data_IF_425630852210
#
_entry.id   IF_425630852210
#
_cell.length_a   1.000
_cell.length_b   1.000
_cell.length_c   1.000
_cell.angle_alpha   90.00
_cell.angle_beta   90.00
_cell.angle_gamma   90.00
#
_symmetry.space_group_name_H-M   'P 1'
#
loop_
_entity.id
_entity.type
_entity.pdbx_description
1 polymer ?
#
# COMPACT_ATOMS: atom_id res chain seq x y z
N UNK A 1 -16.21 -33.86 -30.96
CA UNK A 1 -15.42 -33.72 -29.87
C UNK A 1 -15.08 -32.57 -29.66
N UNK A 2 -15.74 -31.45 -28.96
CA UNK A 2 -15.86 -30.33 -28.33
C UNK A 2 -15.27 -30.18 -27.46
N UNK A 3 -13.84 -29.33 -27.62
CA UNK A 3 -12.90 -28.73 -26.89
C UNK A 3 -13.36 -27.36 -26.35
N UNK A 4 -13.95 -27.59 -24.99
CA UNK A 4 -14.24 -26.21 -24.35
C UNK A 4 -12.97 -25.91 -23.70
N UNK A 5 -12.89 -24.49 -24.02
CA UNK A 5 -12.15 -23.74 -23.47
C UNK A 5 -12.24 -22.98 -21.86
N UNK A 6 -11.95 -23.21 -20.79
CA UNK A 6 -12.52 -22.44 -20.05
C UNK A 6 -11.31 -21.44 -19.97
N UNK A 7 -12.09 -20.35 -20.70
CA UNK A 7 -11.12 -18.80 -20.61
C UNK A 7 -11.12 -18.83 -18.37
N UNK A 8 -10.24 -19.16 -18.27
CA UNK A 8 -9.41 -18.84 -16.36
C UNK A 8 -9.66 -17.18 -16.92
N UNK A 9 -11.09 -15.89 -16.44
CA UNK A 9 -10.61 -14.76 -16.18
C UNK A 9 -10.33 -14.48 -14.54
N UNK A 10 -8.49 -14.63 -14.57
CA UNK A 10 -8.39 -14.22 -13.35
C UNK A 10 -9.14 -12.94 -12.81
N UNK A 11 -9.81 -12.91 -11.81
CA UNK A 11 -10.21 -11.62 -11.13
C UNK A 11 -9.41 -10.94 -10.78
N UNK A 12 -8.68 -9.63 -11.56
CA UNK A 12 -7.72 -8.61 -11.18
C UNK A 12 -8.92 -7.64 -10.42
N UNK A 13 -8.40 -7.38 -8.60
CA UNK A 13 -9.22 -6.27 -8.09
C UNK A 13 -8.83 -5.36 -8.73
N UNK A 14 -10.35 -4.06 -9.29
CA UNK A 14 -9.87 -2.79 -9.93
C UNK A 14 -8.80 -2.18 -8.60
N UNK A 15 -7.75 -1.13 -9.32
CA UNK A 15 -6.99 -0.34 -8.70
C UNK A 15 -7.41 1.10 -8.64
N UNK A 16 -8.47 1.40 -7.25
CA UNK A 16 -9.08 2.85 -7.32
C UNK A 16 -8.44 3.96 -6.77
N UNK A 17 -7.16 3.77 -6.30
CA UNK A 17 -6.44 4.92 -5.54
C UNK A 17 -5.07 3.74 -5.90
N UNK A 18 -3.81 4.71 -4.84
CA UNK A 18 -2.57 4.83 -4.97
C UNK A 18 -2.37 4.85 -3.12
N UNK A 19 -1.39 4.03 -2.70
CA UNK A 19 -1.33 4.23 -1.13
C UNK A 19 0.56 5.09 -1.27
N UNK A 20 0.78 5.65 -0.40
CA UNK A 20 2.23 5.89 0.21
C UNK A 20 2.32 5.79 1.20
N UNK A 21 4.12 6.28 1.53
CA UNK A 21 4.51 5.67 2.84
C UNK A 21 5.49 7.13 3.06
N UNK A 22 5.32 7.78 4.10
CA UNK A 22 5.84 9.17 5.27
C UNK A 22 6.25 8.87 6.29
N UNK A 23 6.59 9.88 6.63
CA UNK A 23 7.40 10.41 8.34
C UNK A 23 6.81 11.34 9.10
N UNK A 24 6.31 11.45 10.33
CA UNK A 24 5.76 12.42 11.05
C UNK A 24 7.29 13.06 11.46
N UNK A 25 6.77 14.34 12.18
CA UNK A 25 8.31 15.07 13.08
C UNK A 25 9.05 14.43 13.86
N UNK A 26 8.36 13.02 14.57
CA UNK A 26 9.38 12.11 14.91
C UNK A 26 10.38 10.84 14.34
N UNK A 27 9.98 11.12 13.31
CA UNK A 27 10.49 10.10 12.07
C UNK A 27 9.78 8.68 12.35
N UNK A 28 8.50 9.45 13.39
CA UNK A 28 7.92 8.02 12.86
C UNK A 28 6.85 7.30 11.18
N UNK A 29 6.75 6.30 11.20
CA UNK A 29 6.30 5.51 9.77
C UNK A 29 4.63 6.34 9.58
N UNK A 30 3.89 6.84 8.35
CA UNK A 30 2.69 7.52 8.38
C UNK A 30 2.59 6.79 7.06
N UNK A 31 1.30 5.82 7.44
CA UNK A 31 0.50 5.83 6.22
C UNK A 31 -0.11 6.52 4.90
N UNK A 32 -0.60 6.82 3.53
CA UNK A 32 -1.22 7.64 3.13
C UNK A 32 -1.71 6.85 1.91
N UNK A 33 -3.12 7.07 1.81
CA UNK A 33 -4.07 6.63 0.55
C UNK A 33 -4.70 7.83 -0.02
N UNK A 34 -4.70 8.03 -1.02
CA UNK A 34 -5.49 8.75 -2.33
C UNK A 34 -6.28 7.89 -2.63
N UNK A 35 -7.82 8.04 -3.12
CA UNK A 35 -8.67 7.54 -3.82
C UNK A 35 -9.37 8.27 -4.76
N UNK A 36 -9.35 8.01 -5.46
CA UNK A 36 -10.11 8.80 -7.04
C UNK A 36 -11.52 8.53 -7.07
N UNK A 37 -11.99 7.18 -7.23
CA UNK A 37 -13.31 6.51 -7.58
C UNK A 37 -13.35 5.53 -6.49
N UNK A 38 -14.38 5.25 -6.47
CA UNK A 38 -14.91 4.29 -5.39
C UNK A 38 -14.46 4.83 -3.71
N UNK A 39 -14.00 3.46 -3.14
CA UNK A 39 -13.65 3.38 -1.44
C UNK A 39 -12.73 2.61 -1.01
N UNK A 40 -11.84 2.87 -0.50
CA UNK A 40 -10.81 2.32 0.37
C UNK A 40 -11.45 1.75 2.24
N UNK A 41 -11.26 0.71 2.72
CA UNK A 41 -12.23 0.50 4.18
C UNK A 41 -10.99 -0.19 5.12
N UNK A 42 -9.49 0.21 4.64
CA UNK A 42 -8.40 -0.34 5.79
C UNK A 42 -7.22 -0.66 4.67
N UNK A 43 -6.32 -0.80 5.53
CA UNK A 43 -4.87 -0.84 4.81
C UNK A 43 -4.37 -2.06 5.39
N UNK A 44 -3.32 -2.71 4.23
CA UNK A 44 -2.21 -3.75 4.84
C UNK A 44 -1.08 -3.17 4.64
N UNK A 45 -0.10 -3.65 5.93
CA UNK A 45 1.46 -3.43 5.74
C UNK A 45 1.99 -5.02 5.63
N UNK A 46 2.19 -5.71 4.53
CA UNK A 46 3.22 -7.32 4.51
C UNK A 46 4.64 -7.43 4.02
N UNK A 47 5.15 -8.42 4.27
CA UNK A 47 6.37 -8.53 3.66
C UNK A 47 6.78 -10.04 3.15
N UNK A 48 7.34 -10.09 1.86
CA UNK A 48 7.37 -11.66 1.47
C UNK A 48 8.19 -12.34 2.50
N UNK A 49 7.96 -13.23 2.90
CA UNK A 49 8.75 -13.83 3.54
C UNK A 49 10.22 -15.25 2.81
N UNK A 50 11.36 -14.33 3.02
CA UNK A 50 12.27 -15.01 2.34
C UNK A 50 12.62 -16.85 2.43
N UNK A 51 12.18 -17.35 3.88
CA UNK A 51 12.03 -18.58 4.14
C UNK A 51 10.86 -19.36 3.02
N UNK A 52 10.18 -18.89 3.06
CA UNK A 52 8.91 -19.44 2.23
C UNK A 52 9.07 -19.82 0.63
N UNK A 53 9.14 -20.38 -0.26
CA UNK A 53 9.15 -20.61 -2.07
C UNK A 53 8.40 -19.57 -2.38
N UNK A 54 9.13 -19.36 -3.32
CA UNK A 54 8.36 -17.98 -4.24
C UNK A 54 6.81 -18.29 -4.81
N UNK A 55 6.84 -19.86 -5.09
CA UNK A 55 5.57 -20.73 -6.04
C UNK A 55 4.66 -21.04 -4.79
N UNK A 56 4.88 -20.78 -3.40
CA UNK A 56 3.63 -21.17 -2.31
C UNK A 56 2.85 -20.14 -2.78
N UNK A 57 1.63 -20.12 -2.40
CA UNK A 57 0.27 -19.24 -2.70
C UNK A 57 0.15 -18.65 -1.43
N UNK A 58 1.34 -18.54 -0.26
CA UNK A 58 1.41 -18.11 1.42
C UNK A 58 2.84 -17.27 1.62
N UNK A 59 3.37 -16.88 0.80
CA UNK A 59 4.74 -15.97 1.12
C UNK A 59 4.43 -14.28 1.63
N UNK A 60 3.30 -14.22 1.86
CA UNK A 60 3.39 -12.90 2.39
C UNK A 60 2.96 -12.90 3.67
N UNK A 61 3.72 -12.15 4.43
CA UNK A 61 3.10 -12.52 6.15
C UNK A 61 2.78 -10.70 6.11
N UNK A 62 1.17 -10.65 7.03
CA UNK A 62 1.19 -9.34 7.27
C UNK A 62 2.07 -8.50 8.61
N UNK A 63 2.71 -7.56 8.50
CA UNK A 63 3.40 -6.43 9.16
C UNK A 63 2.42 -5.63 10.34
N UNK A 64 1.29 -5.32 9.41
CA UNK A 64 -0.04 -4.63 10.17
C UNK A 64 -1.02 -4.39 9.65
N UNK A 65 -2.47 -4.47 10.06
CA UNK A 65 -3.73 -3.87 9.85
C UNK A 65 -4.52 -2.84 10.11
N UNK A 66 -4.85 -1.70 9.41
CA UNK A 66 -5.61 -0.84 9.77
C UNK A 66 -7.17 -0.51 9.48
N UNK A 67 -8.35 -0.76 10.02
CA UNK A 67 -9.51 -0.19 9.36
C UNK A 67 -9.60 1.42 9.38
N UNK A 68 -10.49 1.59 8.55
CA UNK A 68 -11.04 3.10 9.22
C UNK A 68 -12.38 3.20 9.37
N UNK A 69 -12.72 4.07 10.37
CA UNK A 69 -14.08 3.98 10.84
C UNK A 69 -15.36 3.77 9.75
N UNK A 70 -14.53 4.97 8.30
CA UNK A 70 -15.88 5.43 7.92
C UNK A 70 -14.96 5.05 6.33
N UNK A 71 -15.85 4.49 5.33
CA UNK A 71 -15.07 4.66 3.93
C UNK A 71 -14.32 5.59 3.45
N UNK A 72 -13.24 5.71 2.85
CA UNK A 72 -12.02 6.58 2.32
C UNK A 72 -12.78 7.11 0.83
N UNK A 73 -13.31 8.01 0.61
CA UNK A 73 -13.08 8.04 -0.68
C UNK A 73 -12.38 9.32 -1.25
N UNK A 74 -11.23 10.35 -0.46
CA UNK A 74 -10.62 10.87 -1.24
C UNK A 74 -9.08 11.09 -0.71
N UNK A 75 -8.86 11.39 0.57
CA UNK A 75 -7.22 10.69 1.04
C UNK A 75 -7.42 10.90 2.51
N UNK A 76 -6.33 10.02 2.83
CA UNK A 76 -5.97 9.72 4.57
C UNK A 76 -4.63 9.48 5.02
N UNK A 77 -4.31 9.81 6.09
CA UNK A 77 -3.03 9.81 6.50
C UNK A 77 -3.59 9.66 8.08
N UNK A 78 -2.67 8.25 8.20
CA UNK A 78 -2.67 7.65 9.78
C UNK A 78 -1.01 7.43 10.12
N UNK A 79 -1.01 7.13 11.50
CA UNK A 79 0.01 6.97 12.00
C UNK A 79 0.11 5.01 12.02
N UNK A 80 0.91 4.50 11.62
CA UNK A 80 0.83 3.41 11.19
C UNK A 80 1.85 2.28 12.87
N UNK A 81 1.82 3.28 14.19
CA UNK A 81 2.46 2.53 15.03
C UNK A 81 1.42 3.05 15.77
N UNK A 82 0.57 4.27 15.77
CA UNK A 82 -0.13 4.69 17.01
C UNK A 82 -1.34 5.22 16.17
N UNK A 83 -2.44 4.65 15.56
CA UNK A 83 -2.95 5.24 14.68
C UNK A 83 -4.27 6.16 15.35
N UNK A 84 -4.77 6.97 15.00
CA UNK A 84 -6.17 7.77 16.01
C UNK A 84 -6.46 8.15 14.66
N UNK A 85 -7.64 8.91 14.85
CA UNK A 85 -9.33 10.15 14.15
C UNK A 85 -9.09 9.29 12.97
N UNK A 86 -9.86 8.16 13.55
CA UNK A 86 -10.43 7.26 12.48
C UNK A 86 -9.91 6.18 11.80
N UNK A 87 -8.86 5.73 12.79
CA UNK A 87 -7.93 4.59 12.37
C UNK A 87 -8.00 3.39 13.45
N UNK A 88 -8.31 2.20 13.54
CA UNK A 88 -7.68 1.76 14.13
C UNK A 88 -7.19 0.24 13.86
N UNK A 89 -5.99 -0.47 14.45
CA UNK A 89 -5.12 -0.98 14.46
C UNK A 89 -6.35 -2.63 14.83
N UNK A 90 -6.45 -3.33 13.54
CA UNK A 90 -7.13 -4.73 13.88
C UNK A 90 -5.67 -5.88 14.19
N UNK A 91 -4.53 -5.80 13.60
CA UNK A 91 -3.10 -6.40 13.84
C UNK A 91 -2.39 -5.09 14.20
N UNK A 92 -1.29 -4.99 14.79
CA UNK A 92 -0.89 -3.76 15.26
C UNK A 92 0.88 -3.98 14.27
N UNK A 93 1.20 -3.09 14.26
CA UNK A 93 2.23 -2.81 13.58
C UNK A 93 3.57 -3.84 14.06
N UNK A 94 4.24 -4.34 13.25
CA UNK A 94 5.58 -5.18 14.09
C UNK A 94 6.65 -4.66 13.42
N UNK A 95 8.04 -4.80 14.24
CA UNK A 95 9.08 -4.28 13.97
C UNK A 95 9.52 -4.15 12.61
N UNK A 96 9.71 -3.04 12.10
CA UNK A 96 10.16 -3.03 10.51
C UNK A 96 11.67 -3.45 10.47
N UNK A 97 12.19 -4.55 9.61
CA UNK A 97 13.58 -4.98 9.79
C UNK A 97 14.47 -3.95 8.32
N UNK A 98 15.12 -4.38 8.98
CA UNK A 98 16.54 -3.06 7.94
C UNK A 98 17.04 -3.68 6.45
N UNK A 99 16.66 -4.74 6.24
CA UNK A 99 17.07 -5.69 5.33
C UNK A 99 15.92 -6.19 4.55
N UNK A 100 14.78 -5.26 4.90
CA UNK A 100 13.45 -5.89 4.39
C UNK A 100 13.12 -5.46 3.26
N UNK A 101 12.28 -5.39 2.25
CA UNK A 101 11.05 -4.61 1.83
C UNK A 101 9.69 -5.36 2.42
N UNK A 102 8.93 -3.98 2.92
CA UNK A 102 7.58 -3.85 3.04
C UNK A 102 6.77 -3.06 2.09
N UNK A 103 5.67 -3.96 1.70
CA UNK A 103 4.66 -3.41 0.93
C UNK A 103 3.47 -3.00 1.88
N UNK A 104 2.95 -1.44 1.18
CA UNK A 104 1.53 -1.32 1.56
C UNK A 104 0.56 -0.87 1.01
N UNK A 105 -0.50 -1.25 0.66
CA UNK A 105 -1.81 -1.02 0.43
C UNK A 105 -3.07 -0.97 0.56
N UNK A 106 -4.09 -0.56 0.50
CA UNK A 106 -5.66 -0.28 0.90
C UNK A 106 -6.82 -1.24 -0.01
N UNK A 107 -7.60 -1.76 0.72
CA UNK A 107 -8.55 -2.86 0.37
C UNK A 107 -9.58 -2.20 0.72
N UNK A 108 -10.91 -2.92 0.08
CA UNK A 108 -12.16 -2.57 0.71
C UNK A 108 -12.52 -4.33 1.49
N UNK A 109 -13.55 -4.12 2.26
CA UNK A 109 -13.95 -5.16 3.15
C UNK A 109 -14.46 -6.38 2.65
N UNK A 110 -15.40 -6.18 1.34
CA UNK A 110 -15.78 -6.99 -0.14
C UNK A 110 -14.96 -7.68 -1.07
N UNK A 111 -13.32 -6.97 -1.13
CA UNK A 111 -12.40 -7.34 -2.01
C UNK A 111 -12.86 -6.61 -3.35
N UNK A 112 -13.54 -5.64 -3.47
CA UNK A 112 -13.90 -5.25 -4.55
C UNK A 112 -12.79 -4.52 -5.35
N UNK A 113 -12.06 -3.76 -4.59
CA UNK A 113 -11.31 -2.76 -4.94
C UNK A 113 -10.20 -2.71 -3.81
N UNK A 114 -8.84 -2.06 -4.86
CA UNK A 114 -7.87 -1.90 -3.89
C UNK A 114 -6.74 -0.62 -4.02
N UNK A 115 -5.73 -0.47 -3.80
CA UNK A 115 -5.03 0.57 -4.31
C UNK A 115 -3.87 0.21 -5.24
N UNK A 116 -2.74 1.03 -5.48
CA UNK A 116 -1.42 0.85 -5.97
C UNK A 116 -0.98 0.59 -4.83
N UNK A 117 -0.02 -0.34 -4.61
CA UNK A 117 1.23 -0.58 -3.28
C UNK A 117 2.08 0.26 -3.35
N UNK A 118 2.55 0.61 -2.30
CA UNK A 118 4.12 1.37 -2.20
C UNK A 118 5.24 0.37 -1.41
N UNK A 119 6.16 0.00 -2.26
CA UNK A 119 7.27 -0.85 -1.10
C UNK A 119 8.35 0.14 -1.15
N UNK A 120 8.65 0.00 0.09
CA UNK A 120 9.62 0.92 0.57
C UNK A 120 10.69 -0.46 1.68
N UNK A 121 11.39 0.39 2.17
CA UNK A 121 12.41 -0.03 3.18
C UNK A 121 12.86 0.91 4.24
N UNK A 122 13.25 0.36 5.28
CA UNK A 122 13.86 1.27 6.68
C UNK A 122 14.38 2.58 6.01
N UNK A 123 15.34 2.06 5.35
CA UNK A 123 16.76 2.83 4.84
C UNK A 123 15.40 4.29 3.73
N UNK A 124 14.83 3.62 2.95
CA UNK A 124 13.55 5.19 2.39
C UNK A 124 13.17 5.72 3.82
N UNK A 125 12.20 5.29 4.24
CA UNK A 125 11.89 6.14 5.89
C UNK A 125 12.84 7.14 6.20
N UNK A 126 13.78 6.16 6.43
CA UNK A 126 15.23 7.42 7.09
C UNK A 126 16.19 8.11 6.11
N UNK A 127 15.24 8.45 5.25
CA UNK A 127 15.74 9.82 4.31
C UNK A 127 14.66 10.54 3.93
N UNK A 128 13.57 10.76 4.53
CA UNK A 128 12.40 11.50 3.98
C UNK A 128 12.15 12.23 5.11
N UNK A 129 11.36 13.23 4.76
CA UNK A 129 11.26 14.62 5.70
C UNK A 129 9.55 14.49 5.98
N UNK A 130 9.59 15.26 7.14
CA UNK A 130 7.70 15.40 7.21
C UNK A 130 7.16 16.18 6.56
N UNK A 131 5.87 15.65 5.88
CA UNK A 131 5.31 16.04 4.99
C UNK A 131 5.59 15.75 3.60
N UNK A 132 6.55 14.92 3.13
CA UNK A 132 6.78 14.23 2.20
C UNK A 132 6.30 12.93 2.07
N UNK A 133 5.82 12.17 1.10
CA UNK A 133 5.08 10.97 0.65
C UNK A 133 5.98 10.44 -0.19
N UNK A 134 6.14 8.96 -0.06
CA UNK A 134 6.93 8.22 -1.14
C UNK A 134 5.58 7.39 -1.74
N UNK A 135 5.93 7.05 -2.98
CA UNK A 135 4.49 6.29 -3.71
C UNK A 135 4.98 5.86 -4.64
N UNK A 136 4.51 4.73 -5.13
CA UNK A 136 4.36 4.10 -6.87
C UNK A 136 3.65 5.41 -7.49
N UNK A 137 4.35 5.66 -8.83
CA UNK A 137 4.22 6.68 -10.09
C UNK A 137 4.38 5.84 -11.31
N UNK A 138 4.89 4.60 -11.62
CA UNK A 138 4.46 3.50 -12.95
C UNK A 138 5.87 2.89 -13.08
N UNK A 139 5.96 2.43 -14.20
CA UNK A 139 6.70 1.62 -14.50
C UNK A 139 7.79 2.04 -15.76
N UNK A 140 8.66 1.82 -16.22
CA UNK A 140 10.04 1.83 -16.38
C UNK A 140 9.70 0.76 -17.72
N UNK A 141 9.82 1.05 -19.10
CA UNK A 141 9.83 0.59 -20.59
C UNK A 141 10.62 -0.88 -20.61
N UNK A 142 11.77 -0.60 -19.80
CA UNK A 142 12.45 -1.51 -19.64
C UNK A 142 14.01 -1.46 -19.14
N UNK A 143 14.20 -2.11 -17.97
CA UNK A 143 13.37 -2.81 -17.72
C UNK A 143 12.21 -3.17 -17.15
N UNK A 144 10.96 -3.66 -17.07
CA UNK A 144 9.64 -3.76 -16.52
C UNK A 144 10.39 -3.89 -15.17
N UNK A 145 9.86 -2.35 -14.64
CA UNK A 145 10.51 -1.69 -13.00
C UNK A 145 9.82 -0.74 -12.67
N UNK A 146 9.17 -0.93 -11.85
CA UNK A 146 8.82 0.00 -10.74
C UNK A 146 9.16 1.30 -10.33
N UNK A 147 8.58 1.98 -10.65
CA UNK A 147 8.74 3.72 -10.46
C UNK A 147 8.24 4.01 -9.51
N UNK A 148 9.26 4.98 -8.38
CA UNK A 148 8.77 5.66 -7.26
C UNK A 148 8.80 7.21 -6.98
N UNK A 149 7.91 7.52 -6.53
CA UNK A 149 8.23 9.73 -6.46
C UNK A 149 8.22 9.45 -5.49
N UNK A 150 9.09 10.52 -4.37
CA UNK A 150 9.04 11.45 -3.30
C UNK A 150 8.78 12.65 -3.98
N UNK A 151 6.91 13.17 -2.96
CA UNK A 151 6.19 14.43 -3.39
C UNK A 151 5.60 15.12 -2.00
N UNK A 152 5.23 16.49 -2.56
CA UNK A 152 3.79 17.12 -1.31
C UNK A 152 3.00 15.73 -1.36
N UNK A 153 2.17 15.58 0.01
CA UNK A 153 1.07 15.28 0.15
C UNK A 153 0.48 15.62 -0.71
N UNK A 154 0.22 16.92 -1.78
CA UNK A 154 -0.63 17.77 -2.55
C UNK A 154 -0.04 16.81 -3.88
N UNK A 155 1.01 16.70 -4.20
CA UNK A 155 2.07 15.81 -5.11
C UNK A 155 1.14 15.14 -5.78
N UNK A 156 1.11 13.65 -4.21
CA UNK A 156 0.90 12.45 -4.49
C UNK A 156 -0.67 12.90 -4.82
N UNK A 157 -1.49 13.17 -3.84
CA UNK A 157 -3.44 13.31 -3.90
C UNK A 157 -3.46 14.02 -5.80
N UNK A 158 -2.76 14.77 -6.14
CA UNK A 158 -3.12 15.05 -7.95
C UNK A 158 -2.24 13.73 -8.22
N UNK A 159 -1.77 13.08 -8.11
CA UNK A 159 -0.76 11.99 -9.01
C UNK A 159 -2.03 10.58 -9.14
N UNK A 160 -2.31 10.76 -7.89
CA UNK A 160 -3.24 9.36 -7.44
C UNK A 160 -4.53 9.36 -8.67
N UNK A 161 -5.27 10.68 -8.81
CA UNK A 161 -6.42 10.67 -9.76
C UNK A 161 -6.22 11.45 -11.59
N UNK A 162 -5.08 11.53 -11.81
CA UNK A 162 -4.26 11.83 -12.91
C UNK A 162 -4.67 11.19 -14.09
#
# INVERSE_FOLDING_TARGET
MLCAVAALSGCTVPIVGVAGIGVDQDGRPVGYLAVCDEHIDGATLYFQDPDVAPTSVVNETDAGTWAADAPITSSAAWSLAEPQDGWAATAPLADLQADREDHLYGWTQDNTSSTAEVTFTVATLGAMTPGEVFYFSGYEEHPDRDVYTTGSVADFQAYACS
#
